data_IF_508994995594
#
_entry.id   IF_508994995594
#
_cell.length_a   1.000
_cell.length_b   1.000
_cell.length_c   1.000
_cell.angle_alpha   90.00
_cell.angle_beta   90.00
_cell.angle_gamma   90.00
#
_symmetry.space_group_name_H-M   'P 1'
#
loop_
_entity.id
_entity.type
_entity.pdbx_description
1 polymer ?
#
# COMPACT_ATOMS: atom_id res chain seq x y z
N UNK A 1 3.46 -39.51 -13.24
CA UNK A 1 3.03 -38.02 -13.27
C UNK A 1 2.44 -37.95 -11.82
N UNK A 2 2.12 -38.53 -10.83
CA UNK A 2 1.68 -38.29 -9.40
C UNK A 2 2.25 -37.92 -8.85
N UNK A 3 4.02 -38.83 -8.52
CA UNK A 3 4.75 -38.69 -7.74
C UNK A 3 6.12 -37.02 -8.24
N UNK A 4 5.97 -37.08 -9.05
CA UNK A 4 6.55 -35.68 -10.11
C UNK A 4 5.89 -34.31 -9.09
N UNK A 5 4.50 -34.73 -9.45
CA UNK A 5 3.57 -33.20 -8.71
C UNK A 5 4.02 -33.31 -7.35
N UNK A 6 4.27 -34.01 -6.53
CA UNK A 6 4.34 -33.64 -4.84
C UNK A 6 5.52 -33.48 -4.68
N UNK A 7 7.16 -33.49 -5.49
CA UNK A 7 8.30 -33.29 -5.35
C UNK A 7 8.44 -31.67 -6.02
N UNK A 8 7.47 -31.29 -6.68
CA UNK A 8 7.46 -29.95 -7.30
C UNK A 8 6.49 -28.80 -6.17
N UNK A 9 5.61 -29.31 -5.15
CA UNK A 9 4.56 -28.92 -4.54
C UNK A 9 5.90 -28.74 -3.25
N UNK A 10 6.58 -29.51 -2.70
CA UNK A 10 7.71 -29.61 -1.61
C UNK A 10 8.32 -28.71 -1.69
N UNK A 11 9.27 -28.19 -3.08
CA UNK A 11 10.18 -27.88 -3.51
C UNK A 11 9.73 -26.60 -3.02
N UNK A 12 8.57 -25.80 -3.09
CA UNK A 12 7.92 -24.71 -3.23
C UNK A 12 8.10 -24.26 -1.65
N UNK A 13 8.05 -24.64 -0.84
CA UNK A 13 8.40 -24.56 0.72
C UNK A 13 9.47 -23.90 1.40
N UNK A 14 10.60 -23.57 0.57
CA UNK A 14 11.73 -23.81 1.29
C UNK A 14 12.72 -21.93 1.45
N UNK A 15 11.43 -21.03 0.57
CA UNK A 15 11.83 -19.53 0.58
C UNK A 15 10.85 -18.40 0.70
N UNK A 16 10.73 -18.68 2.19
CA UNK A 16 10.00 -18.13 3.05
C UNK A 16 11.07 -17.11 3.93
N UNK A 17 11.15 -16.01 2.75
CA UNK A 17 12.21 -14.82 3.05
C UNK A 17 10.56 -13.77 3.91
N UNK A 18 10.88 -13.54 5.13
CA UNK A 18 10.10 -12.30 5.71
C UNK A 18 9.70 -11.15 4.66
N UNK A 19 8.37 -11.59 4.48
CA UNK A 19 7.71 -10.44 3.75
C UNK A 19 6.70 -10.18 4.88
N UNK A 20 6.64 -8.57 5.13
CA UNK A 20 5.52 -8.10 6.12
C UNK A 20 4.65 -8.69 5.47
N UNK A 21 3.38 -8.73 6.30
CA UNK A 21 1.69 -9.23 5.95
C UNK A 21 1.13 -8.02 5.37
N UNK A 22 1.35 -6.79 5.80
CA UNK A 22 1.20 -5.37 5.95
C UNK A 22 1.56 -5.23 4.13
N UNK A 23 2.67 -5.60 3.62
CA UNK A 23 3.13 -5.08 2.50
C UNK A 23 2.62 -6.57 1.02
N UNK A 24 2.67 -7.92 1.58
CA UNK A 24 1.52 -8.22 0.79
C UNK A 24 0.22 -7.72 0.83
N UNK A 25 -0.18 -7.50 1.87
CA UNK A 25 -1.64 -7.28 1.60
C UNK A 25 -1.89 -5.72 0.99
N UNK A 26 -1.04 -4.88 1.10
CA UNK A 26 -1.60 -3.45 0.02
C UNK A 26 -1.03 -3.12 -1.02
N UNK A 27 0.31 -4.55 -1.47
CA UNK A 27 -0.07 -5.38 -3.17
C UNK A 27 -1.05 -5.64 -3.44
N UNK A 28 -1.73 -6.33 -2.71
CA UNK A 28 -2.72 -7.29 -3.70
C UNK A 28 -4.43 -6.14 -3.43
N UNK A 29 -4.32 -5.28 -2.56
CA UNK A 29 -5.36 -4.41 -3.00
C UNK A 29 -5.73 -3.51 -4.32
N UNK A 30 -6.71 -3.84 -4.72
CA UNK A 30 -6.72 -3.32 -6.17
C UNK A 30 -8.43 -2.76 -6.45
N UNK A 31 -8.92 -1.29 -6.69
CA UNK A 31 -9.73 -0.91 -6.84
C UNK A 31 -10.23 -1.39 -8.60
N UNK A 32 -11.29 -1.82 -8.86
CA UNK A 32 -11.66 -2.11 -10.17
C UNK A 32 -12.64 -1.25 -10.96
N UNK A 33 -12.32 0.19 -10.55
CA UNK A 33 -12.47 1.23 -10.87
C UNK A 33 -11.85 2.07 -12.29
N UNK A 34 -11.50 2.02 -13.50
CA UNK A 34 -10.81 2.35 -14.35
C UNK A 34 -11.61 3.88 -15.21
N UNK A 35 -12.31 3.66 -15.50
CA UNK A 35 -12.66 4.71 -16.45
C UNK A 35 -14.40 5.37 -15.61
N UNK A 36 -14.49 6.30 -15.97
CA UNK A 36 -15.90 6.74 -15.26
C UNK A 36 -16.81 6.12 -16.03
N UNK A 37 -16.89 5.72 -16.70
CA UNK A 37 -18.17 4.54 -17.28
C UNK A 37 -17.69 2.99 -16.35
N UNK A 38 -16.80 2.67 -16.05
CA UNK A 38 -16.61 1.17 -15.41
C UNK A 38 -17.05 1.81 -14.25
N UNK A 39 -16.75 2.78 -13.42
CA UNK A 39 -17.41 3.44 -11.94
C UNK A 39 -18.74 3.55 -11.93
N UNK A 40 -19.64 4.17 -13.02
CA UNK A 40 -21.06 4.20 -13.01
C UNK A 40 -21.40 3.09 -13.41
N UNK A 41 -20.96 2.33 -13.71
CA UNK A 41 -21.37 0.42 -14.13
C UNK A 41 -20.88 0.01 -12.13
N UNK A 42 -20.66 0.00 -11.76
CA UNK A 42 -19.77 -0.68 -10.29
C UNK A 42 -18.74 -1.57 -10.26
N UNK A 43 -18.06 -1.19 -11.63
CA UNK A 43 -17.00 -2.40 -12.06
C UNK A 43 -17.11 -3.77 -12.68
N UNK A 44 -18.96 -3.72 -13.72
CA UNK A 44 -19.24 -4.85 -14.04
C UNK A 44 -18.67 -4.94 -15.65
N UNK A 45 -17.46 -4.65 -15.61
CA UNK A 45 -16.66 -4.58 -17.15
C UNK A 45 -16.17 -5.57 -17.85
N UNK A 46 -16.76 -6.94 -17.52
CA UNK A 46 -16.23 -8.51 -17.44
C UNK A 46 -16.79 -8.81 -19.41
N UNK A 47 -17.68 -8.69 -19.17
CA UNK A 47 -18.47 -8.87 -20.73
C UNK A 47 -18.98 -7.58 -21.39
N UNK A 48 -19.28 -6.72 -20.81
CA UNK A 48 -19.67 -5.40 -21.63
C UNK A 48 -18.87 -4.86 -22.52
N UNK A 49 -17.44 -4.27 -22.03
CA UNK A 49 -16.15 -3.99 -22.89
C UNK A 49 -16.58 -2.85 -23.65
N UNK A 50 -15.40 -2.34 -24.71
CA UNK A 50 -15.55 -1.57 -25.46
C UNK A 50 -15.18 -0.15 -24.76
N UNK A 51 -14.11 -0.38 -23.46
CA UNK A 51 -13.91 0.51 -22.44
C UNK A 51 -12.45 -0.04 -22.02
N UNK A 52 -11.46 1.33 -21.93
CA UNK A 52 -10.17 0.90 -21.53
C UNK A 52 -9.68 0.31 -20.13
N UNK A 53 -10.68 0.50 -19.45
CA UNK A 53 -10.70 -0.82 -18.01
C UNK A 53 -10.43 -1.94 -18.67
N UNK A 54 -11.41 -2.27 -20.05
CA UNK A 54 -10.97 -3.75 -20.60
C UNK A 54 -9.49 -4.55 -20.34
N UNK A 55 -8.88 -3.81 -20.46
CA UNK A 55 -7.06 -4.06 -20.45
C UNK A 55 -6.89 -4.61 -19.07
N UNK A 56 -7.34 -4.31 -17.49
CA UNK A 56 -7.37 -4.47 -16.22
C UNK A 56 -8.55 -6.00 -16.24
N UNK A 57 -10.16 -5.28 -16.57
CA UNK A 57 -10.63 -6.54 -16.03
C UNK A 57 -10.74 -7.93 -16.96
N UNK A 58 -10.78 -7.61 -18.32
CA UNK A 58 -10.79 -8.67 -19.54
C UNK A 58 -10.55 -8.14 -20.98
N UNK A 59 -9.24 -8.37 -20.87
CA UNK A 59 -8.87 -7.89 -22.36
C UNK A 59 -9.86 -8.07 -23.81
N UNK A 60 -10.24 -9.48 -23.79
CA UNK A 60 -11.85 -9.66 -24.92
C UNK A 60 -12.26 -8.70 -24.59
N UNK A 61 -12.46 -7.78 -23.97
CA UNK A 61 -13.53 -6.51 -24.55
C UNK A 61 -12.88 -5.16 -25.31
N UNK A 62 -11.55 -5.47 -25.49
CA UNK A 62 -10.93 -4.46 -26.28
C UNK A 62 -11.63 -4.99 -27.71
N UNK A 63 -11.89 -5.71 -28.35
CA UNK A 63 -12.29 -6.11 -29.23
C UNK A 63 -14.29 -6.20 -29.71
N UNK A 64 -14.77 -5.35 -28.94
CA UNK A 64 -15.65 -4.89 -28.75
C UNK A 64 -15.88 -3.45 -29.20
N UNK A 65 -14.47 -3.12 -29.12
CA UNK A 65 -14.53 -1.49 -29.84
C UNK A 65 -14.91 -1.57 -31.28
N UNK A 66 -15.68 -0.42 -32.02
CA UNK A 66 -16.27 -0.35 -32.88
C UNK A 66 -15.12 0.66 -34.02
N UNK A 67 -14.60 1.84 -32.98
CA UNK A 67 -14.04 3.05 -33.51
C UNK A 67 -12.51 3.12 -32.83
N UNK A 68 -12.00 3.80 -33.03
CA UNK A 68 -10.75 4.76 -32.22
C UNK A 68 -11.00 5.05 -30.87
N UNK A 69 -10.31 5.56 -29.80
CA UNK A 69 -11.00 6.12 -28.74
C UNK A 69 -9.96 6.63 -28.13
N UNK A 70 -9.79 7.85 -27.26
CA UNK A 70 -9.18 8.72 -26.30
C UNK A 70 -9.75 8.64 -25.43
N UNK A 71 -9.40 8.39 -23.89
CA UNK A 71 -9.90 8.77 -22.80
C UNK A 71 -8.81 8.97 -21.98
N UNK A 72 -9.50 9.95 -21.08
CA UNK A 72 -8.72 10.72 -20.08
C UNK A 72 -10.12 10.71 -18.54
N UNK A 73 -9.82 10.20 -17.73
CA UNK A 73 -10.75 9.82 -16.45
C UNK A 73 -9.66 10.69 -15.25
N UNK A 74 -10.17 12.30 -15.03
CA UNK A 74 -9.68 12.43 -13.71
C UNK A 74 -10.38 11.75 -12.24
N UNK A 75 -10.11 11.62 -11.28
CA UNK A 75 -11.12 11.29 -9.81
C UNK A 75 -10.58 12.30 -8.75
N UNK A 76 -11.87 12.84 -8.37
CA UNK A 76 -12.05 14.11 -7.65
C UNK A 76 -12.47 12.76 -6.33
N UNK A 77 -11.72 12.62 -5.24
CA UNK A 77 -12.14 12.00 -3.99
C UNK A 77 -12.15 12.83 -2.73
N UNK A 78 -12.44 12.45 -1.62
CA UNK A 78 -12.32 12.99 -0.35
C UNK A 78 -12.52 11.83 0.89
N UNK A 79 -11.90 11.71 1.89
CA UNK A 79 -11.98 10.40 3.11
C UNK A 79 -12.00 11.93 3.77
N UNK A 80 -13.18 10.87 5.13
CA UNK A 80 -13.10 11.50 6.23
C UNK A 80 -12.63 10.81 7.31
N UNK A 81 -11.92 10.25 8.08
CA UNK A 81 -11.37 9.24 9.44
C UNK A 81 -12.24 9.84 10.58
N UNK A 82 -12.89 8.93 11.43
CA UNK A 82 -13.24 9.28 12.40
C UNK A 82 -12.79 8.42 13.69
N UNK A 83 -11.49 8.62 14.65
CA UNK A 83 -11.38 7.88 15.58
C UNK A 83 -11.68 8.23 16.97
N UNK A 84 -12.29 6.85 17.95
CA UNK A 84 -12.29 7.19 19.22
C UNK A 84 -11.35 6.65 19.53
N UNK A 85 -10.69 7.25 21.20
CA UNK A 85 -9.53 6.87 21.68
C UNK A 85 -9.69 7.31 23.15
N UNK A 86 -9.54 6.66 24.62
CA UNK A 86 -10.06 6.44 25.49
C UNK A 86 -10.83 8.09 25.82
N UNK A 87 -12.16 7.86 24.57
CA UNK A 87 -13.31 8.54 25.01
C UNK A 87 -13.18 9.66 24.06
N UNK A 88 -12.36 10.76 23.81
CA UNK A 88 -11.60 11.29 22.99
C UNK A 88 -11.79 10.91 21.33
N UNK A 89 -12.21 12.05 20.84
CA UNK A 89 -12.90 11.23 19.06
C UNK A 89 -12.24 13.00 18.41
N UNK A 90 -11.28 12.53 17.41
CA UNK A 90 -10.72 13.05 16.38
C UNK A 90 -11.43 12.92 15.19
N UNK A 91 -11.21 14.11 13.92
CA UNK A 91 -11.87 13.98 13.00
C UNK A 91 -10.64 14.63 12.11
N UNK A 92 -10.24 13.70 10.76
CA UNK A 92 -9.50 14.58 9.92
C UNK A 92 -10.20 14.06 8.61
N UNK A 93 -10.19 15.25 7.98
CA UNK A 93 -11.15 15.10 5.85
C UNK A 93 -9.85 15.48 5.77
N UNK A 94 -9.72 14.65 4.43
CA UNK A 94 -8.25 14.77 3.16
C UNK A 94 -9.53 15.43 2.12
N UNK A 95 -9.34 15.69 0.91
CA UNK A 95 -9.67 15.90 -0.45
C UNK A 95 -8.18 16.10 -1.34
N UNK A 96 -8.38 14.76 -2.13
CA UNK A 96 -7.19 14.92 -3.38
C UNK A 96 -8.11 14.96 -4.90
N UNK A 97 -6.91 15.45 -5.45
CA UNK A 97 -7.47 15.17 -7.41
C UNK A 97 -6.18 14.38 -8.12
N UNK A 98 -6.82 13.77 -8.41
CA UNK A 98 -5.97 12.14 -9.33
C UNK A 98 -6.38 12.11 -10.49
N UNK A 99 -5.56 11.56 -11.34
CA UNK A 99 -5.66 11.09 -12.65
C UNK A 99 -6.01 9.86 -12.59
N UNK A 100 -7.13 9.00 -12.77
CA UNK A 100 -7.71 7.71 -12.83
C UNK A 100 -7.23 7.00 -14.15
N UNK A 101 -7.73 7.33 -15.13
CA UNK A 101 -7.30 6.68 -16.18
C UNK A 101 -6.84 7.38 -16.90
N UNK A 102 -5.71 7.22 -17.93
CA UNK A 102 -5.36 7.89 -19.58
C UNK A 102 -4.98 6.91 -20.35
N UNK A 103 -5.52 6.83 -21.48
CA UNK A 103 -4.77 5.93 -22.57
C UNK A 103 -6.03 5.94 -24.29
N UNK A 104 -5.36 5.41 -25.42
CA UNK A 104 -6.05 5.27 -26.33
C UNK A 104 -6.29 3.63 -26.54
N UNK A 105 -7.79 3.55 -27.86
CA UNK A 105 -7.98 2.17 -28.33
C UNK A 105 -7.64 2.56 -29.86
N UNK A 106 -6.89 2.07 -30.74
CA UNK A 106 -6.71 1.75 -31.91
C UNK A 106 -7.78 0.48 -32.58
N UNK A 107 -8.38 1.11 -32.78
CA UNK A 107 -9.37 -0.21 -33.81
C UNK A 107 -8.65 -0.41 -35.31
N UNK A 108 -8.60 -1.36 -35.79
CA UNK A 108 -8.68 -1.49 -37.54
C UNK A 108 -9.24 -2.46 -37.91
N UNK A 109 -9.84 -2.34 -38.99
CA UNK A 109 -11.30 -3.33 -39.68
C UNK A 109 -9.54 -4.59 -40.65
N UNK A 110 -10.29 -5.60 -40.60
CA UNK A 110 -9.24 -6.93 -41.09
C UNK A 110 -10.13 -7.38 -42.17
N UNK A 111 -9.16 -7.84 -43.58
CA UNK A 111 -9.71 -8.31 -44.50
C UNK A 111 -9.58 -9.84 -44.54
N UNK A 112 -9.35 -10.43 -43.68
CA UNK A 112 -8.54 -11.80 -43.17
C UNK A 112 -10.26 -12.59 -42.97
N UNK A 113 -10.66 -13.81 -43.55
CA UNK A 113 -11.75 -14.49 -43.41
C UNK A 113 -11.85 -14.36 -41.86
N UNK A 114 -13.48 -14.35 -41.06
CA UNK A 114 -13.93 -14.56 -40.19
C UNK A 114 -13.65 -13.56 -39.08
N UNK A 115 -12.22 -12.93 -39.12
CA UNK A 115 -11.68 -11.95 -38.48
C UNK A 115 -12.09 -10.53 -38.51
N UNK A 116 -13.12 -9.60 -37.92
CA UNK A 116 -13.51 -8.50 -38.39
C UNK A 116 -12.94 -7.48 -38.35
N UNK A 117 -12.13 -7.31 -36.40
CA UNK A 117 -11.43 -6.56 -36.18
C UNK A 117 -10.38 -7.21 -35.53
N UNK A 118 -8.82 -6.05 -35.39
CA UNK A 118 -8.12 -6.04 -34.41
C UNK A 118 -8.12 -4.66 -33.44
N UNK A 119 -8.10 -4.38 -32.33
CA UNK A 119 -7.63 -3.49 -30.97
C UNK A 119 -6.40 -3.84 -30.48
N UNK A 120 -6.32 -2.62 -30.54
CA UNK A 120 -4.59 -2.59 -29.73
C UNK A 120 -4.91 -1.08 -29.08
N UNK A 121 -4.16 -1.38 -27.26
CA UNK A 121 -4.88 -0.02 -26.90
C UNK A 121 -3.57 -0.14 -25.53
N UNK A 122 -3.46 1.31 -24.93
CA UNK A 122 -2.12 1.42 -24.22
C UNK A 122 -3.09 2.38 -23.34
N UNK A 123 -2.86 2.16 -22.04
CA UNK A 123 -3.30 2.83 -20.82
C UNK A 123 -2.42 2.76 -19.59
N UNK A 124 -2.89 4.01 -18.76
CA UNK A 124 -2.25 4.10 -17.69
C UNK A 124 -3.49 4.23 -16.61
N UNK A 125 -3.84 3.51 -15.86
CA UNK A 125 -4.58 3.34 -14.92
C UNK A 125 -4.49 3.52 -13.04
N UNK A 126 -4.88 3.83 -12.69
CA UNK A 126 -4.55 3.67 -10.79
C UNK A 126 -5.30 2.61 -10.21
N UNK A 127 -4.77 1.50 -10.29
CA UNK A 127 -5.21 0.71 -9.63
C UNK A 127 -5.84 0.70 -8.23
N UNK A 128 -5.26 1.62 -7.09
CA UNK A 128 -4.56 1.94 -6.08
C UNK A 128 -4.64 2.77 -5.42
N UNK A 129 -5.23 3.37 -4.34
CA UNK A 129 -4.96 4.71 -3.66
C UNK A 129 -4.77 4.49 -2.22
N UNK A 130 -3.55 5.11 -1.52
CA UNK A 130 -3.38 4.72 0.13
C UNK A 130 -3.38 6.10 0.55
N UNK A 131 -4.31 7.41 -0.09
CA UNK A 131 -4.30 8.35 0.68
C UNK A 131 -5.07 8.32 1.75
N UNK A 132 -4.79 8.02 3.22
CA UNK A 132 -5.22 7.82 4.70
C UNK A 132 -4.59 8.87 5.48
N UNK A 133 -5.87 9.63 6.01
CA UNK A 133 -5.25 10.51 7.40
C UNK A 133 -5.87 10.04 8.30
N UNK A 134 -5.42 9.80 9.75
CA UNK A 134 -6.04 10.16 10.79
C UNK A 134 -4.96 10.60 12.02
N UNK A 135 -6.01 10.80 13.12
CA UNK A 135 -5.03 11.23 14.15
C UNK A 135 -6.00 10.64 15.23
N UNK A 136 -4.81 10.16 16.38
CA UNK A 136 -5.60 9.32 17.71
C UNK A 136 -4.79 10.59 18.66
N UNK A 137 -5.92 11.22 19.57
CA UNK A 137 -5.39 11.61 20.66
C UNK A 137 -6.35 10.86 22.10
N UNK A 138 -5.32 11.60 22.95
CA UNK A 138 -6.21 10.78 24.35
C UNK A 138 -5.28 10.35 25.81
N UNK A 139 -5.94 10.42 26.44
CA UNK A 139 -4.82 10.40 27.44
C UNK A 139 -4.72 9.16 27.95
N UNK A 140 -3.69 8.07 28.55
CA UNK A 140 -3.56 6.63 28.88
C UNK A 140 -2.46 6.71 30.09
N UNK A 141 -2.33 5.59 30.92
CA UNK A 141 -1.71 5.31 31.62
C UNK A 141 -0.37 5.10 32.03
N UNK A 142 -0.20 4.54 30.34
CA UNK A 142 0.92 3.83 29.63
C UNK A 142 1.53 4.84 28.64
N UNK A 143 2.56 5.45 28.61
CA UNK A 143 3.85 5.94 27.81
C UNK A 143 3.96 4.90 26.45
N UNK A 144 4.45 5.42 25.24
CA UNK A 144 5.49 4.67 24.50
C UNK A 144 6.41 4.40 24.91
N UNK A 145 7.36 4.86 26.05
CA UNK A 145 8.49 5.07 26.87
C UNK A 145 8.25 3.34 27.37
N UNK A 146 7.29 3.16 28.07
CA UNK A 146 6.96 1.52 28.54
C UNK A 146 7.21 0.73 27.76
N UNK A 147 6.74 0.88 26.52
CA UNK A 147 7.08 -0.28 25.54
C UNK A 147 8.62 -0.40 25.03
N UNK A 148 9.43 0.85 25.01
CA UNK A 148 10.82 1.06 24.84
C UNK A 148 11.48 0.78 26.28
N UNK A 149 11.56 0.49 27.30
CA UNK A 149 11.88 0.42 28.41
C UNK A 149 11.91 -1.21 28.60
N UNK A 150 11.16 -1.64 28.40
CA UNK A 150 10.35 -3.59 27.82
C UNK A 150 11.12 -4.04 27.40
N UNK A 151 11.16 -3.30 25.96
CA UNK A 151 12.01 -4.05 25.01
C UNK A 151 13.12 -4.09 25.26
N UNK A 152 13.63 -2.92 26.17
CA UNK A 152 15.53 -3.22 26.27
C UNK A 152 15.45 -4.22 27.62
N UNK A 153 14.49 -4.53 27.98
CA UNK A 153 15.00 -5.41 30.10
C UNK A 153 15.45 -6.40 29.42
N UNK A 154 16.95 -6.73 30.39
CA UNK A 154 18.07 -7.85 30.64
C UNK A 154 19.05 -7.28 29.41
N UNK A 155 19.04 -6.81 28.30
CA UNK A 155 20.03 -6.44 27.48
C UNK A 155 20.73 -4.92 28.44
N UNK A 156 22.13 -5.19 28.48
CA UNK A 156 23.39 -4.41 28.77
C UNK A 156 23.15 -3.17 28.14
N UNK A 157 23.36 -2.09 28.95
CA UNK A 157 23.33 -0.13 28.15
C UNK A 157 23.91 -0.68 26.79
N UNK A 158 25.27 -1.16 26.81
CA UNK A 158 26.33 -1.11 25.82
C UNK A 158 25.83 -1.35 24.53
N UNK A 159 24.66 -2.46 24.67
CA UNK A 159 24.00 -3.44 23.26
C UNK A 159 22.69 -2.97 23.64
N UNK A 160 22.04 -2.07 23.75
CA UNK A 160 20.95 -1.74 23.60
C UNK A 160 20.16 -1.84 22.61
N UNK A 161 20.80 -1.53 21.21
CA UNK A 161 20.54 -1.59 19.53
C UNK A 161 20.10 -2.77 19.57
N UNK A 162 20.72 -3.71 20.02
CA UNK A 162 20.28 -5.30 19.92
C UNK A 162 19.27 -5.83 20.34
N UNK A 163 18.38 -5.11 21.34
CA UNK A 163 17.27 -5.55 21.78
C UNK A 163 16.18 -4.37 21.02
N UNK A 164 16.79 -3.08 20.97
CA UNK A 164 15.32 -2.57 19.96
C UNK A 164 16.06 -0.99 19.42
N UNK A 165 16.20 -1.05 18.08
CA UNK A 165 16.96 0.43 17.37
C UNK A 165 15.64 1.32 18.04
N UNK A 166 14.63 1.03 18.28
CA UNK A 166 13.45 2.08 19.39
C UNK A 166 14.17 2.26 21.13
N UNK A 167 14.58 1.55 21.40
CA UNK A 167 14.92 1.58 22.78
C UNK A 167 16.39 2.39 23.01
N UNK A 168 17.39 2.27 21.95
CA UNK A 168 18.64 2.61 21.37
C UNK A 168 17.87 4.37 21.90
N UNK A 169 17.47 4.62 20.55
CA UNK A 169 17.05 6.10 20.48
C UNK A 169 16.62 6.94 21.57
N UNK A 170 15.37 6.04 22.46
CA UNK A 170 14.94 6.62 23.46
C UNK A 170 16.17 6.74 24.56
N UNK A 171 17.16 5.81 24.48
CA UNK A 171 18.09 5.77 25.96
C UNK A 171 19.05 6.87 25.33
N UNK A 172 19.35 7.17 24.40
CA UNK A 172 20.16 8.19 23.60
C UNK A 172 19.10 9.88 23.81
N UNK A 173 18.15 9.98 24.09
CA UNK A 173 17.20 10.98 23.97
C UNK A 173 16.92 10.98 25.33
N UNK A 174 17.59 10.42 26.52
CA UNK A 174 16.92 10.37 27.89
C UNK A 174 15.81 10.00 28.54
N UNK A 175 15.34 9.29 27.41
CA UNK A 175 13.82 8.95 27.64
C UNK A 175 13.79 7.61 28.46
N UNK A 176 14.61 7.04 28.56
CA UNK A 176 14.68 5.81 29.34
C UNK A 176 16.30 5.85 29.99
N UNK A 177 15.99 5.04 31.02
CA UNK A 177 17.53 4.56 31.45
C UNK A 177 17.80 4.03 32.65
N UNK A 178 18.90 3.42 33.01
CA UNK A 178 19.10 2.04 33.86
C UNK A 178 18.68 2.33 35.16
N UNK A 179 18.47 1.85 36.11
CA UNK A 179 18.28 1.82 37.11
C UNK A 179 19.41 2.00 37.96
N UNK A 180 19.15 2.57 39.31
CA UNK A 180 20.89 2.90 40.21
C UNK A 180 21.42 1.33 40.26
N UNK A 181 22.74 0.88 40.28
CA UNK A 181 23.37 0.11 40.15
C UNK A 181 23.30 -0.91 39.32
N UNK A 182 22.42 -0.83 38.28
CA UNK A 182 22.25 -1.85 37.39
C UNK A 182 22.60 -1.55 35.79
N UNK A 183 22.79 -2.58 35.09
CA UNK A 183 23.36 -2.15 33.80
C UNK A 183 22.33 -2.78 32.46
N UNK A 184 21.24 -3.75 33.04
CA UNK A 184 20.21 -4.14 32.54
C UNK A 184 18.35 -3.78 32.68
N UNK A 185 18.19 -3.30 33.59
CA UNK A 185 17.37 -3.08 34.22
C UNK A 185 16.72 -1.23 33.63
N UNK A 186 15.74 -1.49 33.11
CA UNK A 186 15.11 -0.01 32.49
C UNK A 186 14.37 0.83 33.15
N UNK A 187 13.89 2.24 33.28
CA UNK A 187 13.12 2.98 33.85
C UNK A 187 13.19 4.34 32.67
N UNK A 188 11.48 4.71 32.64
CA UNK A 188 10.95 5.61 31.88
C UNK A 188 11.29 7.36 32.44
N UNK A 189 11.22 7.89 31.48
CA UNK A 189 11.54 9.34 31.99
C UNK A 189 10.12 9.67 32.35
N UNK A 190 8.80 9.35 31.73
CA UNK A 190 7.64 9.15 32.21
C UNK A 190 6.67 7.76 33.12
N UNK A 191 6.56 8.28 34.53
CA UNK A 191 6.04 7.15 35.03
C UNK A 191 4.93 6.45 35.02
N UNK A 192 4.40 5.49 34.94
CA UNK A 192 2.82 5.06 35.06
C UNK A 192 2.03 6.23 35.73
N UNK A 193 1.59 7.05 35.42
CA UNK A 193 0.70 7.75 36.36
C UNK A 193 0.07 9.20 35.20
N UNK A 194 -0.09 8.76 34.08
CA UNK A 194 -0.87 8.89 32.95
C UNK A 194 -0.14 9.75 31.77
N UNK A 195 -0.24 9.34 30.71
CA UNK A 195 0.27 10.21 30.01
C UNK A 195 -0.68 10.64 28.34
N UNK A 196 -0.43 11.96 27.98
CA UNK A 196 -1.21 12.24 26.64
C UNK A 196 -0.77 12.23 25.60
N UNK A 197 -1.60 11.32 24.56
CA UNK A 197 -1.12 11.16 23.20
C UNK A 197 -1.69 11.57 22.34
N UNK A 198 -0.64 11.81 21.24
CA UNK A 198 -1.22 13.08 20.21
C UNK A 198 -0.54 11.91 18.79
N UNK A 199 -1.30 11.12 18.06
CA UNK A 199 -0.74 10.12 17.18
C UNK A 199 -0.93 10.94 15.76
N UNK A 200 -0.32 11.22 15.48
CA UNK A 200 -0.73 11.32 13.60
C UNK A 200 -0.36 10.34 12.62
N UNK A 201 -0.85 9.86 11.90
CA UNK A 201 -0.39 8.77 10.57
C UNK A 201 -1.36 8.91 9.30
N UNK A 202 -0.05 9.71 8.48
CA UNK A 202 -0.32 10.05 7.35
C UNK A 202 0.01 8.87 6.49
N UNK A 203 -0.63 8.44 5.52
CA UNK A 203 -0.36 7.32 3.98
C UNK A 203 -0.69 7.81 2.93
N UNK A 204 0.17 8.44 2.14
CA UNK A 204 -0.05 8.61 0.32
C UNK A 204 0.79 7.56 0.24
N UNK A 205 -0.18 7.74 -1.80
CA UNK A 205 0.55 6.78 -2.43
C UNK A 205 -0.57 6.28 -3.43
N UNK A 206 -0.19 4.99 -4.25
CA UNK A 206 -1.17 4.41 -4.82
C UNK A 206 -0.40 3.29 -5.55
N UNK A 207 -1.22 2.32 -6.32
CA UNK A 207 -0.49 1.54 -7.74
C UNK A 207 -1.42 2.13 -8.61
N UNK A 208 0.04 2.74 -9.51
CA UNK A 208 -0.93 2.66 -11.22
C UNK A 208 0.08 2.14 -12.26
N UNK A 209 -0.93 1.47 -12.84
CA UNK A 209 -0.66 0.30 -13.91
C UNK A 209 -0.39 0.58 -15.10
N UNK A 210 0.43 0.68 -16.33
CA UNK A 210 1.15 0.98 -17.51
C UNK A 210 0.04 -0.41 -18.32
N UNK A 211 -0.62 -0.68 -18.75
CA UNK A 211 -1.14 -1.66 -19.45
C UNK A 211 -0.89 -1.53 -20.91
N UNK A 212 -0.40 -2.40 -21.57
CA UNK A 212 -0.78 -3.08 -22.89
C UNK A 212 -1.42 -3.95 -23.64
N UNK A 213 -2.46 -3.86 -24.15
CA UNK A 213 -3.39 -5.11 -25.15
C UNK A 213 -4.03 -5.38 -26.46
N UNK A 214 -4.09 -6.38 -26.74
CA UNK A 214 -4.84 -6.33 -28.07
C UNK A 214 -5.82 -7.69 -28.03
N UNK A 215 -6.68 -7.37 -28.83
CA UNK A 215 -7.79 -7.80 -29.04
C UNK A 215 -8.24 -7.81 -30.76
N UNK A 216 -8.68 -9.47 -30.53
CA UNK A 216 -9.22 -9.98 -32.16
C UNK A 216 -10.76 -10.09 -31.80
N UNK A 217 -12.05 -9.93 -32.91
CA UNK A 217 -13.23 -10.01 -33.38
C UNK A 217 -13.15 -10.73 -34.26
N UNK A 218 -13.84 -12.01 -34.24
CA UNK A 218 -14.43 -13.11 -34.52
C UNK A 218 -15.42 -13.52 -34.67
N UNK A 219 -15.90 -13.23 -35.93
CA UNK A 219 -17.48 -13.68 -36.49
C UNK A 219 -18.39 -12.94 -35.91
N UNK A 220 -18.24 -11.88 -35.03
CA UNK A 220 -18.97 -11.04 -34.35
C UNK A 220 -19.52 -11.97 -32.67
N UNK A 221 -18.89 -13.14 -32.92
CA UNK A 221 -19.24 -14.22 -31.89
C UNK A 221 -18.44 -14.64 -30.88
N UNK A 222 -17.26 -14.58 -31.24
CA UNK A 222 -16.03 -14.75 -30.39
C UNK A 222 -15.11 -13.49 -30.06
N UNK A 223 -14.66 -13.30 -29.06
CA UNK A 223 -13.64 -12.14 -29.32
C UNK A 223 -12.56 -12.69 -28.24
N UNK A 224 -11.47 -12.47 -28.24
CA UNK A 224 -10.19 -12.97 -27.59
C UNK A 224 -9.37 -11.76 -27.07
N UNK A 225 -8.61 -11.78 -26.01
CA UNK A 225 -7.57 -10.97 -26.04
C UNK A 225 -6.51 -11.03 -25.11
N UNK A 226 -5.07 -10.16 -25.45
CA UNK A 226 -4.05 -10.02 -24.26
C UNK A 226 -4.01 -9.27 -23.66
N UNK A 227 -3.40 -9.25 -22.46
CA UNK A 227 -2.92 -7.57 -22.09
C UNK A 227 -1.54 -7.97 -21.12
N UNK A 228 -0.44 -7.22 -21.20
CA UNK A 228 0.50 -7.14 -20.48
C UNK A 228 0.43 -5.95 -19.42
N UNK A 229 0.24 -6.09 -17.62
CA UNK A 229 0.47 -5.00 -17.29
C UNK A 229 1.93 -4.36 -16.18
N UNK A 230 1.90 -3.63 -16.25
CA UNK A 230 3.13 -3.27 -15.87
C UNK A 230 2.83 -2.17 -14.44
N UNK A 231 2.68 -2.80 -13.54
CA UNK A 231 2.06 -1.95 -12.02
C UNK A 231 3.12 -1.52 -11.18
N UNK A 232 3.41 -0.06 -10.80
CA UNK A 232 3.97 1.04 -10.26
C UNK A 232 3.65 0.77 -8.84
N UNK A 233 3.82 0.46 -7.66
CA UNK A 233 4.26 1.03 -6.47
C UNK A 233 4.65 1.97 -5.99
N UNK A 234 3.90 3.26 -5.57
CA UNK A 234 4.56 3.55 -4.51
C UNK A 234 3.45 4.38 -3.25
N UNK A 235 3.72 3.73 -1.81
CA UNK A 235 3.69 4.41 -0.97
C UNK A 235 4.64 4.75 0.39
N UNK A 236 4.22 6.10 0.71
CA UNK A 236 4.73 7.11 2.08
C UNK A 236 4.15 6.86 2.95
N UNK A 237 4.33 6.55 4.24
CA UNK A 237 3.92 6.47 5.58
C UNK A 237 4.47 7.36 6.22
N UNK A 238 3.84 8.39 7.10
CA UNK A 238 4.66 8.81 8.09
C UNK A 238 3.46 8.86 9.05
N UNK A 239 4.56 8.30 10.46
CA UNK A 239 3.45 8.32 11.77
C UNK A 239 4.26 9.29 12.82
N UNK A 240 4.00 10.24 13.35
CA UNK A 240 4.23 11.17 14.51
C UNK A 240 3.37 11.17 15.61
N UNK A 241 4.21 10.40 16.46
CA UNK A 241 3.83 9.94 17.87
C UNK A 241 4.16 11.42 18.72
N UNK A 242 3.45 12.10 19.45
CA UNK A 242 3.45 12.97 20.63
C UNK A 242 3.09 12.15 21.78
N UNK A 243 3.96 12.55 22.98
CA UNK A 243 3.36 12.08 24.31
C UNK A 243 3.93 13.09 25.11
N UNK A 244 3.18 13.66 26.28
CA UNK A 244 3.53 14.60 27.22
C UNK A 244 3.19 14.03 28.77
N UNK A 245 4.11 13.89 29.84
CA UNK A 245 2.97 13.55 30.82
C UNK A 245 2.28 14.31 31.26
N UNK A 246 1.05 13.55 32.52
CA UNK A 246 0.04 14.08 32.67
C UNK A 246 0.49 15.42 33.97
N UNK A 247 1.61 14.48 34.34
CA UNK A 247 2.03 15.01 35.83
C UNK A 247 3.34 16.43 35.06
N UNK A 248 2.79 17.77 35.02
CA UNK A 248 4.02 18.65 34.40
C UNK A 248 5.21 19.02 35.32
N UNK A 249 5.13 18.43 36.70
CA UNK A 249 5.99 18.96 37.47
C UNK A 249 7.36 17.97 36.66
N UNK A 250 7.19 16.77 35.85
CA UNK A 250 8.13 16.15 35.84
C UNK A 250 9.48 17.11 34.75
N UNK A 251 10.63 17.31 34.66
CA UNK A 251 11.60 17.70 34.33
C UNK A 251 11.52 17.42 32.59
N UNK A 252 10.98 16.19 32.07
CA UNK A 252 10.22 16.10 30.61
C UNK A 252 8.99 16.73 30.71
N UNK A 253 8.86 17.87 29.40
CA UNK A 253 7.91 18.83 29.33
C UNK A 253 7.22 17.71 27.83
N UNK A 254 7.85 17.28 26.75
CA UNK A 254 7.05 16.14 25.85
C UNK A 254 8.50 15.61 25.13
N UNK A 255 7.66 14.27 24.25
CA UNK A 255 8.99 13.80 23.66
C UNK A 255 8.07 13.60 22.16
N UNK A 256 8.63 13.58 20.98
CA UNK A 256 8.42 13.25 19.49
C UNK A 256 9.25 12.00 19.22
N UNK A 257 8.10 10.83 19.07
CA UNK A 257 8.73 10.21 17.79
C UNK A 257 7.91 10.31 16.65
N UNK A 258 9.20 9.97 15.47
CA UNK A 258 8.35 10.27 14.10
C UNK A 258 8.95 8.41 13.57
N UNK A 259 8.36 8.13 12.35
CA UNK A 259 8.40 6.71 11.71
C UNK A 259 8.15 7.49 10.64
N UNK A 260 9.03 7.12 9.11
CA UNK A 260 8.82 7.04 8.12
C UNK A 260 8.98 5.70 7.30
N UNK A 261 8.23 5.68 6.50
CA UNK A 261 8.10 4.27 5.36
C UNK A 261 7.88 5.07 3.80
N UNK A 262 9.20 5.07 3.23
CA UNK A 262 8.82 4.54 2.02
C UNK A 262 9.05 3.25 1.06
N UNK A 263 7.72 3.24 0.40
CA UNK A 263 7.69 2.03 -0.82
C UNK A 263 7.50 2.17 -1.86
N UNK A 264 8.84 2.03 -2.81
CA UNK A 264 8.96 2.26 -4.01
C UNK A 264 8.77 0.41 -4.76
N UNK A 265 8.01 0.19 -5.73
CA UNK A 265 8.11 -0.96 -6.50
C UNK A 265 7.65 -1.34 -8.06
N UNK A 266 7.99 -1.85 -8.75
CA UNK A 266 7.68 -1.96 -9.96
C UNK A 266 7.54 -4.09 -10.57
N UNK A 267 6.50 -3.98 -11.14
CA UNK A 267 6.01 -5.38 -11.04
C UNK A 267 5.61 -5.88 -12.83
N UNK A 268 5.09 -6.71 -13.10
CA UNK A 268 4.74 -7.22 -14.14
C UNK A 268 3.93 -8.38 -13.96
N UNK A 269 2.70 -8.59 -14.87
CA UNK A 269 1.45 -9.38 -14.87
C UNK A 269 1.09 -9.91 -16.17
N UNK A 270 0.30 -10.64 -16.34
CA UNK A 270 -0.16 -11.10 -17.98
C UNK A 270 -1.85 -11.14 -17.36
N UNK A 271 -2.68 -10.88 -18.24
CA UNK A 271 -3.91 -10.94 -18.25
C UNK A 271 -4.53 -11.51 -20.04
N UNK A 272 -5.15 -12.72 -19.89
CA UNK A 272 -6.23 -12.93 -20.80
C UNK A 272 -7.45 -13.14 -20.93
N UNK A 273 -8.11 -13.18 -21.69
CA UNK A 273 -10.06 -13.11 -21.86
C UNK A 273 -10.32 -13.24 -23.15
N UNK A 274 -11.43 -13.86 -23.01
CA UNK A 274 -12.28 -14.44 -23.79
C UNK A 274 -13.83 -13.98 -23.43
N UNK A 275 -14.58 -13.33 -24.60
CA UNK A 275 -15.95 -13.01 -24.65
C UNK A 275 -17.04 -14.01 -25.87
N UNK A 276 -17.99 -14.73 -25.70
CA UNK A 276 -18.51 -15.20 -26.59
C UNK A 276 -20.16 -13.87 -26.92
N UNK A 277 -20.65 -14.35 -27.59
CA UNK A 277 -21.95 -13.77 -27.93
C UNK A 277 -22.37 -14.59 -28.97
N UNK A 278 -23.69 -15.56 -27.74
CA UNK A 278 -24.58 -16.70 -28.69
C UNK A 278 -25.65 -16.52 -29.48
N UNK A 279 -25.87 -15.07 -28.83
CA UNK A 279 -27.36 -14.23 -29.38
C UNK A 279 -26.81 -12.79 -29.17
N UNK A 280 -27.59 -11.74 -29.78
CA UNK A 280 -26.95 -10.21 -29.67
C UNK A 280 -27.45 -9.98 -28.70
N UNK A 281 -28.03 -10.75 -27.66
CA UNK A 281 -28.91 -10.22 -26.14
C UNK A 281 -27.98 -10.77 -25.13
N UNK A 282 -27.28 -11.51 -25.34
CA UNK A 282 -26.45 -12.04 -24.40
C UNK A 282 -24.68 -12.86 -24.60
N UNK A 283 -24.28 -12.01 -23.73
CA UNK A 283 -22.64 -12.15 -23.86
C UNK A 283 -21.92 -12.81 -22.54
N UNK A 284 -21.06 -13.99 -22.46
CA UNK A 284 -20.70 -14.49 -21.86
C UNK A 284 -19.16 -14.23 -21.50
N UNK A 285 -18.65 -13.47 -20.86
CA UNK A 285 -16.82 -13.43 -20.74
C UNK A 285 -16.39 -14.29 -19.47
N UNK A 286 -15.04 -14.62 -20.10
CA UNK A 286 -14.05 -15.16 -18.86
C UNK A 286 -12.63 -14.67 -18.78
N UNK A 287 -12.36 -14.00 -17.88
CA UNK A 287 -10.65 -13.65 -17.81
C UNK A 287 -9.72 -14.58 -17.02
N UNK A 288 -9.09 -14.55 -17.05
CA UNK A 288 -7.67 -15.20 -15.69
C UNK A 288 -6.51 -13.94 -15.85
N UNK A 289 -6.06 -13.82 -15.08
CA UNK A 289 -5.23 -12.80 -14.31
C UNK A 289 -3.58 -13.77 -13.66
N UNK A 290 -2.53 -13.60 -14.34
CA UNK A 290 -1.47 -14.18 -13.05
C UNK A 290 -1.60 -12.73 -12.12
N UNK A 291 -0.42 -13.70 -10.66
CA UNK A 291 0.14 -12.78 -9.66
C UNK A 291 0.87 -11.71 -10.65
N UNK A 292 0.75 -10.76 -9.65
CA UNK A 292 1.68 -9.38 -10.15
C UNK A 292 2.98 -10.27 -9.28
N UNK A 293 4.32 -10.12 -10.25
CA UNK A 293 5.52 -10.38 -9.33
C UNK A 293 6.03 -8.63 -9.46
N UNK A 294 6.41 -8.55 -8.20
CA UNK A 294 6.81 -7.37 -8.02
C UNK A 294 8.74 -7.57 -7.20
N UNK A 295 9.68 -6.42 -7.92
CA UNK A 295 10.56 -5.76 -7.18
C UNK A 295 10.28 -4.68 -6.41
N UNK A 296 10.66 -4.84 -4.81
CA UNK A 296 10.39 -3.58 -4.18
C UNK A 296 11.26 -3.42 -3.36
N UNK A 297 11.60 -1.99 -2.88
CA UNK A 297 12.38 -1.23 -2.38
C UNK A 297 11.65 -0.36 -1.21
N UNK A 298 12.30 -0.85 -0.23
CA UNK A 298 11.44 0.32 1.18
C UNK A 298 12.82 0.87 1.99
N UNK A 299 12.36 2.09 1.88
CA UNK A 299 12.97 3.16 2.88
C UNK A 299 12.47 3.54 4.16
N UNK A 300 12.81 3.13 5.18
CA UNK A 300 12.49 3.72 6.62
C UNK A 300 13.27 4.38 7.32
N UNK A 301 13.04 5.39 8.36
CA UNK A 301 13.46 6.10 8.83
C UNK A 301 12.74 6.35 10.45
N UNK A 302 13.21 6.39 11.69
CA UNK A 302 12.96 6.35 13.08
C UNK A 302 13.87 7.77 13.51
N UNK A 303 12.96 8.68 14.33
CA UNK A 303 13.51 9.63 15.09
C UNK A 303 12.96 10.00 16.41
N UNK A 304 14.07 10.32 16.99
CA UNK A 304 12.89 10.67 18.51
C UNK A 304 13.76 11.94 18.61
N UNK A 305 12.83 13.18 19.85
CA UNK A 305 13.54 14.31 20.06
C UNK A 305 12.61 14.19 21.63
N UNK A 306 13.54 14.72 22.94
CA UNK A 306 12.61 15.07 24.07
C UNK A 306 12.94 16.42 24.42
N UNK A 307 12.18 16.89 24.42
CA UNK A 307 11.86 18.37 25.31
C UNK A 307 11.74 18.42 26.77
N UNK A 308 13.29 18.36 27.31
CA UNK A 308 13.04 19.19 28.78
C UNK A 308 12.90 20.69 28.89
N UNK A 309 12.48 21.11 30.13
CA UNK A 309 11.97 22.36 30.55
C UNK A 309 13.18 22.93 30.06
N UNK A 310 14.39 22.66 30.44
CA UNK A 310 16.20 23.52 30.04
C UNK A 310 16.67 23.18 28.98
N UNK A 311 16.51 22.12 27.89
CA UNK A 311 16.90 21.95 26.59
C UNK A 311 16.24 21.01 25.77
N UNK A 312 16.36 20.83 24.84
CA UNK A 312 16.31 19.79 23.23
C UNK A 312 16.79 18.76 23.32
N UNK A 313 16.96 17.48 23.14
CA UNK A 313 17.91 16.39 22.92
C UNK A 313 17.04 15.77 21.65
N UNK A 314 18.01 15.68 20.63
CA UNK A 314 17.90 15.20 19.30
C UNK A 314 18.73 14.51 18.94
N UNK A 315 18.80 13.46 19.18
CA UNK A 315 19.68 12.15 18.87
C UNK A 315 19.73 12.03 16.81
N UNK A 316 20.91 11.21 16.30
CA UNK A 316 20.74 11.37 15.18
C UNK A 316 19.71 10.04 14.58
N UNK A 317 18.83 9.91 13.67
CA UNK A 317 17.51 9.55 13.15
C UNK A 317 18.60 7.95 12.47
N UNK A 318 17.74 7.07 12.97
CA UNK A 318 17.92 5.68 12.58
C UNK A 318 17.36 5.86 10.91
N UNK A 319 18.28 5.40 9.77
CA UNK A 319 17.97 5.23 8.60
C UNK A 319 18.22 3.95 7.96
N UNK A 320 17.16 2.86 7.61
CA UNK A 320 17.52 1.51 7.00
C UNK A 320 16.62 1.36 5.64
N UNK A 321 17.44 0.86 4.93
CA UNK A 321 16.69 0.37 3.22
C UNK A 321 16.64 -1.00 3.54
N UNK A 322 15.78 -1.62 2.44
CA UNK A 322 15.41 -3.03 2.35
C UNK A 322 14.81 -3.13 1.03
N UNK A 323 15.21 -4.43 0.09
CA UNK A 323 15.03 -5.05 -1.20
C UNK A 323 14.69 -6.21 -0.79
N UNK A 324 13.31 -6.55 -2.04
CA UNK A 324 12.75 -8.22 -2.01
C UNK A 324 11.61 -7.78 -3.38
N UNK A 325 11.40 -9.31 -3.17
CA UNK A 325 10.57 -9.44 -4.27
C UNK A 325 9.13 -10.14 -3.59
N UNK A 326 8.02 -9.75 -4.49
CA UNK A 326 7.13 -10.24 -3.97
C UNK A 326 6.67 -11.20 -5.18
N UNK A 327 5.77 -12.36 -5.69
CA UNK A 327 5.80 -13.26 -6.22
C UNK A 327 4.38 -13.68 -6.22
#
# INVERSE_FOLDING_TARGET
MTRTLIILALLSSVLTYGQNEEDILRASFHNSFSTARSAGMGGAFGALGADLSALNSNPAGLGLYRRSDFNLTPNLGGSSSKTTFNNQTESKGDFHFKLNTLGFAITQDSEKTNVQKVVFAISINQLANFNTQFRLKGENDNSLLDVFADDAQGTDYFDIQDASIRSQLAYDAFLIDTLNGSSNQYNTAIPFDGSNHDILVQRKGGISELSFGGAANISDRLYWGVAIGIPFLNFSEKITHKESASNTSLPLDRFTYNESLDVSGVGINLKMGVILKPSQKLRIGAAVHTPTAYSVNDNYSRGISAEFKDETITPDDFVGTYDYRIK
#
